data_IF_212118134452
#
_entry.id   IF_212118134452
#
_cell.length_a   1.000
_cell.length_b   1.000
_cell.length_c   1.000
_cell.angle_alpha   90.00
_cell.angle_beta   90.00
_cell.angle_gamma   90.00
#
_symmetry.space_group_name_H-M   'P 1'
#
loop_
_entity.id
_entity.type
_entity.pdbx_description
1 polymer ?
#
# COMPACT_ATOMS: atom_id res chain seq x y z
N UNK A 1 -3.12 -59.21 -12.51
CA UNK A 1 -2.62 -58.83 -11.68
C UNK A 1 -2.85 -57.62 -11.05
N UNK A 2 -3.58 -57.58 -10.35
CA UNK A 2 -4.39 -56.41 -9.37
C UNK A 2 -2.97 -55.84 -8.55
N UNK A 3 -2.44 -54.67 -8.67
CA UNK A 3 -1.35 -54.33 -7.65
C UNK A 3 -2.40 -53.06 -7.08
N UNK A 4 -2.19 -53.51 -5.82
CA UNK A 4 -3.37 -52.82 -4.36
C UNK A 4 -2.20 -51.70 -4.70
N UNK A 5 -2.62 -50.37 -4.10
CA UNK A 5 -2.22 -49.05 -4.14
C UNK A 5 -1.60 -49.26 -2.40
N UNK A 6 -0.47 -49.05 -1.97
CA UNK A 6 0.79 -49.10 -1.33
C UNK A 6 -0.37 -47.93 -0.27
N UNK A 7 -1.18 -47.87 0.65
CA UNK A 7 -1.49 -47.21 1.40
C UNK A 7 -0.34 -46.35 2.36
N UNK A 8 0.24 -45.04 2.08
CA UNK A 8 0.73 -44.18 2.76
C UNK A 8 0.25 -44.03 4.01
N UNK A 9 1.02 -44.24 4.92
CA UNK A 9 0.76 -44.48 6.84
C UNK A 9 0.83 -43.09 6.47
N UNK A 10 -0.47 -42.62 7.55
CA UNK A 10 -0.32 -41.45 8.09
C UNK A 10 0.75 -40.50 8.85
N UNK A 11 1.01 -39.41 8.63
CA UNK A 11 1.87 -38.73 9.03
C UNK A 11 2.08 -38.73 10.77
N UNK A 12 2.79 -38.91 11.31
CA UNK A 12 2.39 -38.96 13.20
C UNK A 12 2.49 -37.73 13.54
N UNK A 13 1.32 -37.79 14.33
CA UNK A 13 1.10 -36.35 14.60
C UNK A 13 2.31 -35.84 15.40
N UNK A 14 2.38 -34.04 14.67
CA UNK A 14 4.01 -33.32 15.33
C UNK A 14 3.20 -33.54 17.14
N UNK A 15 4.35 -34.00 17.88
CA UNK A 15 4.48 -33.91 18.81
C UNK A 15 4.64 -32.57 19.22
N UNK A 16 4.40 -31.47 20.10
CA UNK A 16 4.01 -30.16 20.27
C UNK A 16 5.48 -30.15 21.24
N UNK A 17 6.89 -29.52 20.65
CA UNK A 17 7.97 -29.39 21.23
C UNK A 17 7.77 -28.69 22.68
N UNK A 18 8.63 -28.72 23.58
CA UNK A 18 8.65 -28.59 24.88
C UNK A 18 9.38 -26.75 24.94
N UNK A 19 9.26 -26.13 25.62
CA UNK A 19 9.92 -24.95 25.27
C UNK A 19 11.46 -25.00 25.81
N UNK A 20 11.80 -26.30 26.74
CA UNK A 20 13.09 -26.50 27.24
C UNK A 20 13.98 -27.32 26.48
N UNK A 21 14.00 -28.00 25.16
CA UNK A 21 14.54 -28.58 24.18
C UNK A 21 15.73 -27.71 23.65
N UNK A 22 16.51 -28.50 23.65
CA UNK A 22 17.85 -28.24 23.44
C UNK A 22 18.16 -27.61 22.05
N UNK A 23 18.31 -26.58 21.45
CA UNK A 23 18.94 -26.64 20.35
C UNK A 23 19.80 -26.05 19.75
N UNK A 24 20.68 -25.80 18.22
CA UNK A 24 21.56 -25.31 17.52
C UNK A 24 20.82 -24.44 16.29
N UNK A 25 21.46 -23.33 16.24
CA UNK A 25 21.45 -21.97 15.84
C UNK A 25 22.62 -21.88 14.61
N UNK A 26 22.44 -22.74 13.69
CA UNK A 26 23.58 -22.70 12.62
C UNK A 26 23.57 -21.09 11.82
N UNK A 27 24.17 -20.76 11.38
CA UNK A 27 24.43 -19.44 10.93
C UNK A 27 25.66 -19.30 9.73
N UNK A 28 25.46 -19.35 8.37
CA UNK A 28 26.43 -19.16 7.63
C UNK A 28 26.33 -17.94 6.80
N UNK A 29 26.87 -17.08 6.52
CA UNK A 29 27.02 -15.73 5.87
C UNK A 29 28.45 -15.66 4.89
N UNK A 30 28.02 -14.97 3.86
CA UNK A 30 29.35 -14.70 2.75
C UNK A 30 28.54 -14.03 1.63
N UNK A 31 29.46 -14.17 0.71
CA UNK A 31 29.25 -14.29 -0.82
C UNK A 31 28.34 -15.28 -1.68
N UNK A 32 27.27 -14.49 -2.01
CA UNK A 32 26.23 -15.23 -2.65
C UNK A 32 26.44 -16.30 -3.82
N UNK A 33 25.88 -17.58 -4.06
CA UNK A 33 26.36 -18.29 -4.95
C UNK A 33 25.41 -19.30 -4.74
N UNK A 34 25.04 -20.17 -6.06
CA UNK A 34 24.61 -21.55 -5.94
C UNK A 34 24.87 -22.70 -5.50
N UNK A 35 23.96 -23.50 -4.63
CA UNK A 35 24.40 -24.34 -4.04
C UNK A 35 24.51 -24.14 -2.32
N UNK A 36 24.67 -22.98 -1.79
CA UNK A 36 25.49 -22.54 -0.57
C UNK A 36 23.89 -23.29 0.42
N UNK A 37 22.98 -23.65 0.15
CA UNK A 37 21.75 -23.84 1.24
C UNK A 37 21.67 -25.32 0.87
N UNK A 38 22.50 -26.25 -0.32
CA UNK A 38 22.03 -27.46 -0.14
C UNK A 38 23.25 -28.37 0.35
N UNK A 39 24.39 -27.40 0.25
CA UNK A 39 25.43 -28.11 0.51
C UNK A 39 25.45 -28.02 2.58
N UNK A 40 24.68 -27.00 2.98
CA UNK A 40 24.66 -26.33 4.11
C UNK A 40 23.46 -28.27 4.82
N UNK A 41 22.28 -28.01 4.46
CA UNK A 41 21.88 -29.36 4.64
C UNK A 41 22.22 -30.69 4.37
N UNK A 42 23.14 -30.69 2.93
CA UNK A 42 23.65 -31.71 3.16
C UNK A 42 24.80 -32.11 4.17
N UNK A 43 25.99 -31.51 4.95
CA UNK A 43 26.50 -31.44 6.16
C UNK A 43 25.68 -31.63 7.02
N UNK A 44 24.71 -30.71 7.12
CA UNK A 44 23.97 -31.35 8.70
C UNK A 44 22.81 -32.32 8.72
N UNK A 45 22.58 -33.06 7.57
CA UNK A 45 21.76 -34.77 7.20
C UNK A 45 22.67 -35.31 7.70
N UNK A 46 24.24 -35.66 8.04
CA UNK A 46 25.13 -36.60 7.96
C UNK A 46 25.16 -36.64 9.65
N UNK A 47 24.46 -35.75 10.71
CA UNK A 47 24.38 -36.08 12.07
C UNK A 47 22.84 -36.58 12.75
N UNK A 48 21.90 -36.68 11.54
CA UNK A 48 20.68 -36.94 11.87
C UNK A 48 19.67 -35.45 12.79
N UNK A 49 20.37 -34.22 12.82
CA UNK A 49 19.64 -33.44 13.38
C UNK A 49 18.19 -32.88 12.19
N UNK A 50 17.28 -32.24 13.07
CA UNK A 50 15.83 -32.01 12.43
C UNK A 50 15.71 -30.90 12.54
N UNK A 51 14.87 -29.85 11.46
CA UNK A 51 15.29 -28.40 11.12
C UNK A 51 14.35 -28.49 12.10
N UNK A 52 14.23 -27.08 12.76
CA UNK A 52 13.25 -26.68 13.78
C UNK A 52 12.70 -25.30 12.60
N UNK A 53 13.27 -24.67 12.78
CA UNK A 53 13.71 -23.21 11.90
C UNK A 53 14.85 -22.95 10.74
N UNK A 54 14.10 -21.97 9.67
CA UNK A 54 15.05 -21.84 8.22
C UNK A 54 14.49 -20.52 7.66
N UNK A 55 15.53 -19.26 8.18
CA UNK A 55 15.70 -18.14 7.29
C UNK A 55 16.69 -17.70 6.29
N UNK A 56 16.64 -17.84 5.45
CA UNK A 56 17.53 -17.15 4.53
C UNK A 56 17.07 -15.97 3.60
N UNK A 57 18.52 -15.02 3.41
CA UNK A 57 18.61 -13.46 2.59
C UNK A 57 19.39 -13.12 1.78
N UNK A 58 19.58 -12.77 0.83
CA UNK A 58 20.69 -12.58 0.36
C UNK A 58 20.13 -10.78 0.32
N UNK A 59 21.64 -10.23 -0.34
CA UNK A 59 20.98 -8.78 -0.05
C UNK A 59 22.69 -8.34 -0.74
N UNK A 60 22.26 -7.75 -2.14
CA UNK A 60 23.26 -7.23 -2.86
C UNK A 60 24.62 -8.12 -2.75
N UNK A 61 24.35 -9.72 -3.11
CA UNK A 61 25.15 -10.26 -3.42
C UNK A 61 25.96 -10.91 -2.02
N UNK A 62 25.06 -11.00 -1.19
CA UNK A 62 25.33 -11.35 0.09
C UNK A 62 24.99 -12.55 0.75
N UNK A 63 24.66 -13.37 1.22
CA UNK A 63 23.56 -14.48 1.80
C UNK A 63 23.75 -14.16 3.29
N UNK A 64 22.87 -14.27 3.83
CA UNK A 64 22.59 -15.02 5.71
C UNK A 64 22.00 -15.95 5.08
N UNK A 65 22.15 -17.63 6.26
CA UNK A 65 21.30 -18.30 5.92
C UNK A 65 21.33 -18.81 7.27
N UNK A 66 20.22 -18.93 8.27
CA UNK A 66 19.83 -19.37 9.44
C UNK A 66 19.29 -20.56 9.37
N UNK A 67 20.04 -21.61 10.54
CA UNK A 67 18.92 -22.78 10.65
C UNK A 67 19.09 -23.29 11.74
N UNK A 68 17.56 -23.27 12.45
CA UNK A 68 17.60 -23.79 14.17
C UNK A 68 17.27 -25.21 13.75
N UNK A 69 17.94 -25.85 14.74
CA UNK A 69 18.48 -27.59 14.27
C UNK A 69 17.87 -28.18 15.70
N UNK A 70 17.64 -29.47 15.85
CA UNK A 70 17.73 -29.90 17.13
C UNK A 70 19.33 -30.75 17.43
N UNK A 71 19.72 -30.79 18.37
CA UNK A 71 20.83 -31.58 18.58
C UNK A 71 20.85 -33.06 18.05
N UNK A 72 22.04 -33.55 17.41
CA UNK A 72 22.79 -34.81 16.90
C UNK A 72 21.89 -36.09 17.72
N UNK A 73 21.17 -36.42 16.96
CA UNK A 73 20.33 -37.80 17.24
C UNK A 73 21.68 -38.73 17.64
N UNK A 74 21.42 -39.14 19.27
CA UNK A 74 22.03 -40.41 20.06
C UNK A 74 22.74 -39.98 20.59
N UNK A 75 23.06 -38.87 21.62
CA UNK A 75 23.32 -37.95 22.64
C UNK A 75 24.50 -38.27 22.97
N UNK A 76 25.18 -39.30 22.08
CA UNK A 76 26.61 -39.38 22.89
C UNK A 76 27.57 -37.70 22.77
N UNK A 77 28.57 -38.20 23.76
CA UNK A 77 29.63 -36.92 23.85
C UNK A 77 30.36 -37.05 22.87
N UNK A 78 30.27 -36.00 22.40
CA UNK A 78 31.45 -35.20 21.09
C UNK A 78 30.44 -35.00 19.96
N UNK A 79 29.59 -35.54 19.54
CA UNK A 79 28.46 -35.38 18.16
C UNK A 79 28.67 -34.39 17.77
N UNK A 80 28.29 -33.48 19.07
CA UNK A 80 27.68 -32.00 18.44
C UNK A 80 29.10 -31.52 18.30
N UNK A 81 30.33 -31.15 19.03
CA UNK A 81 31.61 -30.95 18.21
C UNK A 81 32.09 -31.42 17.13
N UNK A 82 31.45 -32.59 16.80
CA UNK A 82 31.78 -33.12 15.20
C UNK A 82 31.25 -32.11 14.29
N UNK A 83 29.91 -32.51 14.60
CA UNK A 83 29.06 -31.66 13.89
C UNK A 83 29.78 -30.15 13.70
N UNK A 84 29.68 -29.24 14.83
CA UNK A 84 30.71 -28.17 14.83
C UNK A 84 31.70 -27.51 13.89
N UNK A 85 32.51 -28.75 13.87
CA UNK A 85 34.06 -28.69 12.88
C UNK A 85 33.71 -28.87 11.36
N UNK A 86 32.58 -29.70 11.67
CA UNK A 86 32.46 -30.28 9.99
C UNK A 86 31.66 -29.23 8.90
N UNK A 87 30.62 -28.70 9.82
CA UNK A 87 30.18 -27.21 9.44
C UNK A 87 31.07 -26.11 9.04
N UNK A 88 31.97 -25.31 10.12
CA UNK A 88 32.97 -25.04 10.09
C UNK A 88 33.76 -25.33 9.06
N UNK A 89 34.36 -26.07 8.83
CA UNK A 89 34.90 -26.80 7.66
C UNK A 89 34.84 -26.67 6.23
N UNK A 90 33.22 -26.85 6.19
CA UNK A 90 31.87 -26.77 5.12
C UNK A 90 32.32 -25.30 4.59
N UNK A 91 31.93 -24.63 5.87
CA UNK A 91 32.20 -23.15 5.49
C UNK A 91 33.21 -22.06 5.10
N UNK A 92 34.55 -22.65 5.38
CA UNK A 92 35.77 -22.57 5.32
C UNK A 92 35.90 -23.17 3.78
N UNK A 93 35.61 -24.11 3.16
CA UNK A 93 35.89 -24.80 2.09
C UNK A 93 35.02 -24.08 0.92
N UNK A 94 33.94 -23.18 1.35
CA UNK A 94 32.94 -22.71 0.45
C UNK A 94 33.00 -20.90 0.53
N UNK A 95 34.37 -20.73 1.34
CA UNK A 95 34.67 -19.29 1.72
C UNK A 95 33.33 -18.51 2.30
N UNK A 96 32.73 -18.95 3.15
CA UNK A 96 31.68 -18.66 3.97
C UNK A 96 32.19 -18.53 5.60
N UNK A 97 31.74 -17.73 6.40
CA UNK A 97 31.94 -17.85 7.56
C UNK A 97 30.49 -18.46 8.42
N UNK A 98 31.18 -19.49 9.44
CA UNK A 98 29.67 -20.15 9.72
C UNK A 98 29.45 -19.42 11.44
N UNK A 99 28.84 -19.26 12.28
CA UNK A 99 28.50 -19.53 13.78
C UNK A 99 27.10 -20.47 14.52
N UNK A 100 27.78 -20.98 15.22
CA UNK A 100 26.90 -22.20 16.26
C UNK A 100 26.95 -21.64 17.21
N UNK A 101 25.54 -21.72 17.74
CA UNK A 101 25.06 -21.22 18.80
C UNK A 101 24.20 -22.33 19.65
N UNK A 102 24.60 -22.88 20.66
CA UNK A 102 23.33 -23.29 21.41
C UNK A 102 22.71 -22.96 22.25
N UNK A 103 21.06 -23.32 22.31
CA UNK A 103 20.32 -22.68 22.53
C UNK A 103 19.15 -23.63 23.45
N UNK A 104 17.74 -23.03 23.68
CA UNK A 104 16.68 -23.93 24.23
C UNK A 104 15.60 -22.70 23.55
N UNK A 105 14.66 -23.81 23.58
CA UNK A 105 13.18 -23.76 22.85
C UNK A 105 13.64 -23.51 21.46
N UNK A 106 12.30 -23.14 20.69
CA UNK A 106 12.10 -22.87 19.08
C UNK A 106 12.44 -21.22 19.31
N UNK A 107 12.08 -20.12 18.32
CA UNK A 107 12.25 -18.95 17.57
C UNK A 107 10.79 -18.18 18.92
N UNK A 108 11.48 -17.02 19.70
CA UNK A 108 10.56 -16.55 20.96
C UNK A 108 8.73 -15.80 19.65
N UNK A 109 7.78 -15.76 20.21
CA UNK A 109 6.89 -15.27 19.56
C UNK A 109 7.53 -13.78 19.16
N UNK A 110 7.48 -13.25 17.69
CA UNK A 110 7.47 -12.05 17.57
C UNK A 110 6.70 -10.99 18.59
N UNK A 111 7.85 -9.83 19.08
CA UNK A 111 6.94 -8.95 19.71
C UNK A 111 5.37 -8.14 19.68
N UNK A 112 5.10 -8.02 20.29
CA UNK A 112 3.61 -7.68 20.13
C UNK A 112 3.77 -6.53 19.57
N UNK A 113 2.16 -5.62 19.16
CA UNK A 113 2.13 -3.86 18.21
C UNK A 113 3.20 -3.93 17.07
N UNK A 114 2.99 -5.01 16.23
CA UNK A 114 3.46 -5.38 14.92
C UNK A 114 2.66 -4.06 13.71
N UNK A 115 3.95 -3.39 13.25
CA UNK A 115 3.14 -2.31 12.49
C UNK A 115 4.07 -2.60 11.21
N UNK A 116 4.02 -1.92 10.20
CA UNK A 116 3.94 -1.84 9.05
C UNK A 116 4.24 -0.38 8.83
N UNK A 117 5.80 0.25 8.51
CA UNK A 117 5.85 1.86 8.12
C UNK A 117 6.49 2.31 6.82
N UNK A 118 5.61 2.26 5.71
CA UNK A 118 6.18 2.79 4.36
C UNK A 118 6.61 4.12 4.77
N UNK A 119 7.50 4.35 4.09
CA UNK A 119 8.26 5.53 3.86
C UNK A 119 8.54 5.99 2.52
N UNK A 120 8.07 7.23 2.00
CA UNK A 120 8.40 7.71 0.68
C UNK A 120 8.91 8.81 0.63
N UNK A 121 10.29 8.79 0.21
CA UNK A 121 10.94 10.09 -0.43
C UNK A 121 11.40 10.41 -1.57
N UNK A 122 11.19 11.56 -2.23
CA UNK A 122 11.95 12.34 -3.23
C UNK A 122 12.95 13.60 -3.13
N UNK A 123 14.08 12.92 -2.58
CA UNK A 123 14.59 11.83 -2.37
C UNK A 123 14.34 11.61 -1.11
N UNK A 124 14.48 10.11 -0.86
CA UNK A 124 14.57 9.97 0.28
C UNK A 124 16.49 9.55 1.32
N UNK A 125 16.50 10.83 2.45
CA UNK A 125 17.56 11.05 2.46
C UNK A 125 18.14 10.42 4.07
N UNK A 126 19.59 10.46 4.26
CA UNK A 126 19.67 9.89 5.00
C UNK A 126 19.41 10.30 6.49
N UNK A 127 19.66 11.58 6.27
CA UNK A 127 19.06 12.49 7.39
C UNK A 127 17.42 12.22 8.05
N UNK A 128 16.54 12.13 7.16
CA UNK A 128 14.75 11.44 7.08
C UNK A 128 15.05 10.40 7.33
N UNK A 129 15.59 9.36 7.05
CA UNK A 129 15.73 8.17 7.30
C UNK A 129 16.29 7.88 9.00
N UNK A 130 17.73 8.39 9.58
CA UNK A 130 17.99 8.49 10.78
C UNK A 130 16.51 9.17 11.93
N UNK A 131 16.33 10.26 11.53
CA UNK A 131 15.37 11.17 12.08
C UNK A 131 14.05 9.85 12.24
N UNK A 132 13.44 9.75 11.19
CA UNK A 132 12.16 8.38 11.71
C UNK A 132 12.77 6.94 12.33
N UNK A 133 13.70 6.93 12.14
CA UNK A 133 14.32 5.57 12.96
C UNK A 133 14.79 5.76 14.33
N UNK A 134 15.21 6.42 14.58
CA UNK A 134 15.21 7.58 16.21
C UNK A 134 13.80 7.45 16.86
N UNK A 135 12.65 8.09 15.93
CA UNK A 135 11.44 8.37 16.09
C UNK A 135 11.00 6.92 16.52
N UNK A 136 11.27 5.72 16.04
CA UNK A 136 10.68 4.40 16.42
C UNK A 136 11.18 4.18 17.59
N UNK A 137 12.62 3.93 17.51
CA UNK A 137 13.23 3.58 19.04
C UNK A 137 12.50 4.42 20.11
N UNK A 138 12.64 5.78 19.85
CA UNK A 138 12.52 6.65 20.91
C UNK A 138 10.97 5.69 21.72
N UNK A 139 9.93 5.44 20.96
CA UNK A 139 8.37 5.33 20.86
C UNK A 139 8.68 3.61 21.26
N UNK A 140 9.72 3.11 21.48
CA UNK A 140 10.04 1.75 22.22
C UNK A 140 9.92 0.61 21.32
N UNK A 141 9.64 0.94 19.81
CA UNK A 141 9.62 0.25 18.72
C UNK A 141 11.24 -0.44 18.27
N UNK A 142 11.07 -1.94 17.56
CA UNK A 142 12.44 -2.22 17.34
C UNK A 142 12.08 -2.50 15.69
N UNK A 143 13.01 -2.02 14.87
CA UNK A 143 12.83 -2.10 13.03
C UNK A 143 13.23 -3.86 12.73
N UNK A 144 12.17 -4.66 12.72
CA UNK A 144 12.85 -6.61 12.42
C UNK A 144 13.51 -6.53 11.19
N UNK A 145 12.77 -5.57 10.34
CA UNK A 145 13.59 -5.97 8.71
C UNK A 145 12.96 -4.48 8.04
N UNK A 146 13.83 -4.26 7.33
CA UNK A 146 13.83 -3.45 6.28
C UNK A 146 13.93 -3.76 4.83
N UNK A 147 12.81 -3.13 3.76
CA UNK A 147 13.24 -3.48 2.14
C UNK A 147 12.27 -2.47 1.49
N UNK A 148 13.09 -2.34 0.14
CA UNK A 148 12.66 -1.68 -0.40
C UNK A 148 11.31 -1.95 -1.33
N UNK A 149 10.34 -1.05 -1.73
CA UNK A 149 9.14 -0.98 -2.50
C UNK A 149 9.27 -0.74 -4.18
N UNK A 150 9.67 0.77 -3.82
CA UNK A 150 10.53 1.29 -5.28
C UNK A 150 11.45 1.69 -5.09
N UNK A 151 12.34 1.93 -6.29
CA UNK A 151 13.27 2.96 -6.79
C UNK A 151 12.73 4.63 -7.74
N UNK A 152 11.79 4.44 -8.09
CA UNK A 152 11.01 5.32 -8.64
C UNK A 152 9.62 5.03 -8.91
N UNK A 153 9.00 6.47 -9.05
CA UNK A 153 9.59 7.40 -9.50
C UNK A 153 9.58 8.00 -8.52
N UNK A 154 9.24 7.42 -7.08
CA UNK A 154 9.83 7.90 -5.79
C UNK A 154 10.75 6.89 -5.24
N UNK A 155 11.36 6.78 -4.17
CA UNK A 155 12.07 6.16 -3.09
C UNK A 155 11.51 5.66 -2.12
N UNK A 156 10.45 4.68 -2.10
CA UNK A 156 9.84 4.03 -1.10
C UNK A 156 10.17 2.86 -0.24
N UNK A 157 10.57 2.91 1.00
CA UNK A 157 10.65 1.73 2.06
C UNK A 157 10.03 1.51 2.71
N UNK A 158 9.87 0.01 3.31
CA UNK A 158 9.04 -0.58 4.11
C UNK A 158 9.88 -1.13 5.77
N UNK A 159 9.39 -0.49 6.60
CA UNK A 159 9.98 -1.00 8.15
C UNK A 159 9.08 -2.21 8.81
N UNK A 160 9.56 -3.21 8.62
CA UNK A 160 8.34 -4.04 9.75
C UNK A 160 9.34 -3.28 11.14
N UNK A 161 7.70 -3.51 11.80
CA UNK A 161 8.14 -2.59 13.04
C UNK A 161 7.85 -3.60 14.12
N UNK A 162 7.85 -3.60 15.33
CA UNK A 162 7.29 -4.32 16.56
C UNK A 162 7.55 -3.62 17.94
N UNK A 163 6.90 -3.87 18.97
CA UNK A 163 6.81 -3.49 20.16
C UNK A 163 6.97 -2.03 20.73
N UNK A 164 5.53 -1.76 19.79
CA UNK A 164 5.08 -0.32 19.38
C UNK A 164 3.73 -0.45 19.25
N UNK A 165 2.61 -0.49 19.84
CA UNK A 165 1.27 0.02 19.43
C UNK A 165 1.50 0.85 18.35
N UNK A 166 0.28 0.61 17.33
CA UNK A 166 0.63 1.03 16.11
C UNK A 166 -0.26 2.87 15.88
N UNK A 167 -1.33 3.00 16.43
CA UNK A 167 -1.74 4.65 17.14
C UNK A 167 -0.59 5.30 17.74
N UNK A 168 0.27 4.74 18.24
CA UNK A 168 1.14 5.70 19.61
C UNK A 168 2.29 5.76 18.04
N UNK A 169 2.46 4.61 17.45
CA UNK A 169 3.58 4.92 16.58
C UNK A 169 3.79 5.84 15.17
N UNK A 170 2.50 5.45 14.79
CA UNK A 170 1.55 6.73 14.05
C UNK A 170 1.56 8.08 14.17
N UNK A 171 1.25 8.29 15.33
CA UNK A 171 1.45 9.55 16.05
C UNK A 171 2.78 10.32 16.16
N UNK A 172 3.97 9.36 16.66
CA UNK A 172 5.21 10.06 16.57
C UNK A 172 5.69 9.86 15.27
N UNK A 173 5.57 9.43 14.50
CA UNK A 173 6.08 9.32 13.11
C UNK A 173 5.14 10.79 12.24
N UNK A 174 3.88 10.99 12.66
CA UNK A 174 3.49 11.82 11.56
C UNK A 174 4.30 13.62 11.46
N UNK A 175 4.61 13.56 12.85
CA UNK A 175 5.54 14.84 12.94
C UNK A 175 6.68 14.89 12.65
N UNK A 176 7.38 13.75 12.83
CA UNK A 176 8.92 13.76 12.56
C UNK A 176 8.77 13.73 10.80
N UNK A 177 7.81 13.19 10.08
CA UNK A 177 8.16 12.94 8.34
C UNK A 177 7.41 14.59 7.91
N UNK A 178 6.19 15.19 8.43
CA UNK A 178 5.83 16.49 7.91
C UNK A 178 7.38 17.33 8.35
N UNK A 179 8.10 17.46 9.36
CA UNK A 179 9.63 17.77 9.49
C UNK A 179 10.34 17.69 8.27
N UNK A 180 10.54 16.17 8.48
CA UNK A 180 11.91 15.46 7.46
C UNK A 180 10.92 15.72 5.40
N UNK A 181 9.87 16.00 5.27
CA UNK A 181 9.28 16.26 4.02
C UNK A 181 9.19 15.31 3.25
N UNK A 182 8.97 14.14 3.89
CA UNK A 182 8.66 13.16 3.46
C UNK A 182 7.59 12.34 3.65
N UNK A 183 6.94 11.41 3.20
CA UNK A 183 5.51 10.78 3.39
C UNK A 183 5.74 9.06 4.16
N UNK A 184 4.56 9.34 5.16
CA UNK A 184 4.61 8.26 6.04
C UNK A 184 3.18 7.28 5.86
N UNK A 185 3.14 6.01 5.76
CA UNK A 185 1.97 5.51 6.30
C UNK A 185 2.13 4.21 7.31
N UNK A 186 1.61 4.27 8.77
CA UNK A 186 1.44 2.93 9.78
C UNK A 186 0.57 2.69 9.48
N UNK A 187 0.50 1.39 9.10
CA UNK A 187 -0.73 0.16 8.86
C UNK A 187 -0.05 -1.25 10.12
N UNK A 188 -1.47 -1.61 11.36
CA UNK A 188 -0.86 -2.39 11.51
C UNK A 188 -0.72 -3.71 10.68
N UNK A 189 -0.13 -4.60 10.91
CA UNK A 189 0.38 -6.25 10.37
C UNK A 189 -0.49 -6.84 10.48
N UNK A 190 -0.76 -7.78 9.73
CA UNK A 190 -2.03 -8.74 10.02
C UNK A 190 -2.55 -9.09 8.56
N UNK A 191 -3.67 -10.16 8.49
CA UNK A 191 -4.38 -10.56 7.41
C UNK A 191 -4.98 -9.23 6.97
N UNK A 192 -5.81 -8.20 7.65
CA UNK A 192 -6.13 -7.27 7.51
C UNK A 192 -5.74 -6.03 5.98
N UNK A 193 -4.27 -6.08 6.43
CA UNK A 193 -3.30 -5.47 5.36
C UNK A 193 -3.39 -5.69 3.99
N UNK A 194 -3.63 -7.07 3.94
CA UNK A 194 -3.40 -7.97 2.78
C UNK A 194 -5.36 -8.21 2.38
N UNK A 195 -6.37 -7.19 2.73
CA UNK A 195 -7.76 -8.08 2.99
C UNK A 195 -8.21 -6.60 2.29
N UNK A 196 -7.42 -5.59 1.91
CA UNK A 196 -8.36 -4.09 1.09
C UNK A 196 -8.72 -4.76 -0.44
N UNK A 197 -9.90 -4.47 -1.07
CA UNK A 197 -10.91 -4.98 -1.91
C UNK A 197 -11.30 -4.00 -2.58
N UNK A 198 -11.82 -2.81 -1.95
CA UNK A 198 -12.27 -1.80 -2.90
C UNK A 198 -11.74 -0.55 -2.62
N UNK A 199 -11.33 0.33 -3.75
CA UNK A 199 -10.54 1.65 -3.98
C UNK A 199 -11.75 3.21 -4.21
N UNK A 200 -11.82 3.58 -3.64
CA UNK A 200 -12.92 4.80 -4.01
C UNK A 200 -11.84 6.38 -4.25
N UNK A 201 -12.15 6.94 -5.10
CA UNK A 201 -11.06 8.25 -5.42
C UNK A 201 -11.95 9.18 -5.71
N UNK A 202 -11.86 10.56 -5.28
CA UNK A 202 -11.65 12.06 -5.92
C UNK A 202 -11.63 11.61 -7.51
N UNK A 203 -12.52 12.61 -8.19
CA UNK A 203 -11.84 12.81 -9.62
C UNK A 203 -10.79 13.86 -9.79
N UNK A 204 -11.53 14.86 -9.52
CA UNK A 204 -10.87 16.36 -9.74
C UNK A 204 -9.58 16.55 -8.95
N UNK A 205 -8.40 16.91 -9.19
CA UNK A 205 -7.59 17.52 -8.60
C UNK A 205 -6.67 15.75 -7.89
N UNK A 206 -7.34 14.87 -7.96
CA UNK A 206 -7.12 13.31 -7.65
C UNK A 206 -6.69 12.35 -9.02
N UNK A 207 -7.64 11.63 -9.39
CA UNK A 207 -7.85 11.11 -10.48
C UNK A 207 -6.91 11.19 -11.73
N UNK A 208 -7.95 13.11 -11.92
CA UNK A 208 -7.92 13.91 -13.45
C UNK A 208 -6.65 14.77 -12.45
N UNK A 209 -5.85 16.07 -13.46
CA UNK A 209 -4.95 17.01 -12.73
C UNK A 209 -6.02 18.31 -12.68
N UNK A 210 -6.94 18.32 -13.46
CA UNK A 210 -8.24 19.56 -13.62
C UNK A 210 -9.33 19.44 -12.88
N UNK A 211 -9.77 20.71 -12.84
CA UNK A 211 -10.91 21.31 -12.16
C UNK A 211 -12.14 21.18 -13.64
N UNK A 212 -13.10 19.73 -13.36
CA UNK A 212 -13.98 19.71 -14.64
C UNK A 212 -15.02 20.71 -14.56
N UNK A 213 -15.05 21.50 -13.68
CA UNK A 213 -15.94 22.77 -14.23
C UNK A 213 -15.63 24.03 -14.43
N UNK A 214 -14.28 24.04 -13.96
CA UNK A 214 -13.02 24.86 -15.25
C UNK A 214 -13.00 24.91 -16.50
N UNK A 215 -13.04 23.66 -16.77
CA UNK A 215 -13.21 23.36 -18.10
C UNK A 215 -14.12 23.54 -18.90
N UNK A 216 -15.39 23.33 -18.32
CA UNK A 216 -16.55 23.82 -18.80
C UNK A 216 -16.72 25.87 -18.54
N UNK A 217 -16.22 26.53 -18.03
CA UNK A 217 -16.50 27.47 -17.70
C UNK A 217 -15.70 28.22 -18.76
N UNK A 218 -14.19 28.04 -19.09
CA UNK A 218 -13.39 27.93 -20.19
C UNK A 218 -13.86 28.05 -21.57
N UNK A 219 -14.90 27.14 -22.08
CA UNK A 219 -15.82 26.89 -23.29
C UNK A 219 -16.85 28.21 -23.41
N UNK A 220 -17.49 28.31 -21.67
CA UNK A 220 -18.40 29.39 -21.60
C UNK A 220 -17.85 30.77 -21.61
N UNK A 221 -16.85 31.06 -21.15
CA UNK A 221 -15.70 32.33 -21.34
C UNK A 221 -16.14 32.83 -19.73
N UNK A 222 -16.44 31.99 -18.94
CA UNK A 222 -16.74 32.62 -17.79
C UNK A 222 -15.70 31.71 -16.70
N UNK A 223 -14.16 31.73 -17.10
CA UNK A 223 -13.65 30.58 -16.29
C UNK A 223 -12.99 31.97 -14.96
N UNK A 224 -12.91 33.01 -14.86
CA UNK A 224 -12.79 34.19 -13.55
C UNK A 224 -13.68 34.34 -12.95
N UNK A 225 -14.81 34.21 -13.95
CA UNK A 225 -16.56 34.40 -12.35
C UNK A 225 -16.23 33.17 -11.37
N UNK A 226 -16.08 32.04 -12.26
CA UNK A 226 -16.38 30.29 -11.59
C UNK A 226 -14.73 30.40 -10.68
N UNK A 227 -13.97 31.04 -11.13
CA UNK A 227 -12.64 30.99 -10.23
C UNK A 227 -13.05 32.25 -8.58
N UNK A 228 -14.16 33.11 -8.90
CA UNK A 228 -14.37 34.21 -7.97
C UNK A 228 -15.10 33.58 -6.48
N UNK A 229 -15.84 33.03 -7.77
CA UNK A 229 -17.09 31.82 -6.54
C UNK A 229 -16.48 30.87 -6.08
N UNK A 230 -15.41 30.31 -6.65
CA UNK A 230 -14.73 28.94 -5.58
C UNK A 230 -13.77 30.20 -4.39
N UNK A 231 -13.42 30.52 -4.80
CA UNK A 231 -12.77 31.63 -3.94
C UNK A 231 -13.48 31.81 -2.29
N UNK A 232 -14.24 32.89 -2.80
CA UNK A 232 -15.43 32.79 -1.66
C UNK A 232 -16.00 31.44 -0.97
N UNK A 233 -16.66 30.43 -1.60
CA UNK A 233 -16.56 29.05 -0.86
C UNK A 233 -14.92 28.23 0.27
N UNK A 234 -13.94 28.63 -0.57
CA UNK A 234 -12.92 28.52 0.41
C UNK A 234 -12.68 29.31 1.47
N UNK A 235 -13.17 30.11 1.63
CA UNK A 235 -13.40 31.69 2.55
C UNK A 235 -14.64 31.14 3.34
N UNK A 236 -15.10 29.83 3.17
CA UNK A 236 -16.42 29.85 4.42
C UNK A 236 -17.45 30.95 3.94
N UNK A 237 -17.41 31.56 2.61
CA UNK A 237 -18.59 32.42 2.66
C UNK A 237 -19.90 31.72 2.33
N UNK A 238 -19.76 30.23 0.98
CA UNK A 238 -21.08 30.08 0.69
C UNK A 238 -20.77 28.55 0.83
N UNK A 239 -21.94 27.71 1.20
CA UNK A 239 -21.71 26.14 1.32
C UNK A 239 -21.44 25.30 -0.05
N UNK A 240 -21.36 24.59 0.00
CA UNK A 240 -20.84 23.81 -0.94
C UNK A 240 -21.91 23.35 -2.21
N UNK A 241 -23.30 23.29 -1.38
CA UNK A 241 -24.17 23.53 -2.60
C UNK A 241 -24.53 24.59 -2.87
N UNK A 242 -24.27 25.78 -2.28
CA UNK A 242 -24.19 27.21 -2.84
C UNK A 242 -23.72 27.26 -3.87
N UNK A 243 -22.33 27.52 -3.43
CA UNK A 243 -21.27 27.63 -4.38
C UNK A 243 -21.17 26.57 -6.03
N UNK A 244 -21.76 25.30 -5.44
CA UNK A 244 -22.09 24.45 -7.11
C UNK A 244 -23.12 25.17 -7.51
N UNK A 245 -24.16 25.34 -7.29
CA UNK A 245 -25.22 25.84 -7.99
C UNK A 245 -25.09 27.49 -8.59
N UNK A 246 -23.66 28.28 -7.76
CA UNK A 246 -23.47 29.59 -8.29
C UNK A 246 -22.67 29.38 -9.33
N UNK A 247 -21.32 28.41 -9.74
CA UNK A 247 -20.95 28.25 -10.15
C UNK A 247 -21.19 27.38 -11.55
N UNK A 248 -22.37 26.78 -11.49
CA UNK A 248 -22.70 25.85 -12.42
C UNK A 248 -23.86 27.03 -13.16
N UNK A 249 -24.44 28.01 -12.82
CA UNK A 249 -25.71 29.14 -13.08
C UNK A 249 -24.96 29.64 -13.91
N UNK A 250 -23.50 29.59 -13.75
CA UNK A 250 -22.41 31.03 -15.03
C UNK A 250 -22.29 29.58 -16.24
N UNK A 251 -22.97 28.37 -16.38
CA UNK A 251 -22.60 27.66 -17.31
C UNK A 251 -24.19 27.56 -18.53
N UNK A 252 -25.31 28.38 -17.85
CA UNK A 252 -26.66 28.44 -18.72
C UNK A 252 -26.21 28.57 -20.10
N UNK A 253 -26.78 28.21 -20.90
CA UNK A 253 -26.90 28.58 -22.28
C UNK A 253 -25.90 28.10 -22.89
N UNK A 254 -24.88 27.24 -22.21
CA UNK A 254 -23.56 26.62 -22.98
C UNK A 254 -24.56 25.40 -23.84
N UNK A 255 -23.90 25.08 -24.76
CA UNK A 255 -24.37 24.00 -25.89
C UNK A 255 -23.95 22.77 -25.38
N UNK A 256 -24.30 21.63 -24.76
CA UNK A 256 -23.77 20.48 -23.87
C UNK A 256 -23.13 19.91 -24.68
N UNK A 257 -23.00 19.44 -26.35
CA UNK A 257 -22.14 19.18 -27.44
C UNK A 257 -20.49 19.73 -26.91
N UNK A 258 -20.58 20.50 -26.18
CA UNK A 258 -18.79 21.06 -24.84
C UNK A 258 -18.63 19.84 -24.81
N UNK A 259 -19.51 19.02 -23.86
CA UNK A 259 -18.83 17.73 -23.33
C UNK A 259 -17.59 16.95 -23.84
N UNK A 260 -17.76 16.62 -24.85
CA UNK A 260 -17.05 15.87 -25.47
C UNK A 260 -15.57 16.70 -25.92
N UNK A 261 -15.47 17.94 -25.39
CA UNK A 261 -14.02 18.79 -25.87
C UNK A 261 -13.58 18.31 -24.76
N UNK A 262 -14.39 18.34 -23.67
CA UNK A 262 -14.08 18.50 -22.16
C UNK A 262 -13.76 17.18 -21.77
N UNK A 263 -14.23 16.48 -22.13
CA UNK A 263 -13.32 14.64 -22.36
C UNK A 263 -12.31 14.99 -22.87
N UNK A 264 -12.19 15.19 -24.10
CA UNK A 264 -10.85 15.20 -24.98
C UNK A 264 -9.60 15.80 -23.97
N UNK A 265 -9.89 17.12 -23.15
CA UNK A 265 -8.80 17.78 -22.56
C UNK A 265 -8.73 17.05 -21.06
N UNK A 266 -9.58 16.48 -20.79
CA UNK A 266 -8.95 15.66 -19.25
C UNK A 266 -7.70 15.11 -19.28
N UNK A 267 -6.46 15.33 -18.43
CA UNK A 267 -5.51 15.01 -18.24
C UNK A 267 -5.77 14.07 -16.63
N UNK A 268 -5.17 12.81 -17.01
CA UNK A 268 -5.00 11.92 -16.19
C UNK A 268 -3.27 12.62 -14.92
N UNK A 269 -3.95 11.98 -13.40
CA UNK A 269 -2.97 12.28 -12.98
C UNK A 269 -1.63 10.99 -12.92
N UNK A 270 -0.68 11.12 -12.99
CA UNK A 270 0.53 10.49 -13.37
C UNK A 270 0.47 9.39 -12.27
N UNK A 271 0.50 8.12 -13.01
CA UNK A 271 0.46 6.95 -12.44
C UNK A 271 -1.36 6.37 -12.29
N UNK A 272 -2.22 7.17 -12.16
CA UNK A 272 -3.58 6.98 -12.51
C UNK A 272 -3.80 5.59 -13.01
N UNK A 273 -3.57 5.50 -14.33
CA UNK A 273 -3.80 4.50 -15.11
C UNK A 273 -3.54 3.09 -14.62
N UNK A 274 -1.81 3.39 -14.21
CA UNK A 274 -0.78 1.99 -13.10
C UNK A 274 -1.63 1.47 -12.50
N UNK A 275 -2.08 2.40 -11.42
CA UNK A 275 -3.21 2.61 -10.29
C UNK A 275 -4.17 1.49 -10.36
N UNK A 276 -4.85 2.01 -11.21
CA UNK A 276 -6.18 1.45 -11.39
C UNK A 276 -5.94 -0.09 -11.94
N UNK A 277 -5.25 -0.25 -13.26
CA UNK A 277 -4.81 -1.38 -13.74
C UNK A 277 -4.47 -2.43 -12.45
N UNK A 278 -3.45 -2.07 -11.73
CA UNK A 278 -2.81 -2.73 -11.01
C UNK A 278 -4.22 -3.15 -9.86
N UNK A 279 -4.64 -2.16 -9.26
CA UNK A 279 -5.50 -3.07 -8.32
C UNK A 279 -6.55 -4.03 -8.86
N UNK A 280 -7.17 -4.08 -10.25
CA UNK A 280 -8.33 -4.61 -11.18
C UNK A 280 -7.12 -6.16 -10.92
N UNK A 281 -6.28 -5.99 -11.45
CA UNK A 281 -5.56 -7.40 -11.39
C UNK A 281 -5.36 -7.88 -10.22
N UNK A 282 -5.49 -7.36 -9.06
CA UNK A 282 -5.44 -7.88 -7.84
C UNK A 282 -7.02 -8.29 -7.26
N UNK A 283 -7.80 -8.22 -8.08
CA UNK A 283 -9.32 -8.22 -7.94
C UNK A 283 -9.99 -7.11 -6.77
N UNK A 284 -9.67 -6.02 -6.77
CA UNK A 284 -9.68 -4.62 -6.25
C UNK A 284 -11.00 -4.42 -7.59
N UNK A 285 -11.90 -4.30 -6.65
CA UNK A 285 -13.53 -3.18 -7.28
C UNK A 285 -12.51 -1.36 -7.26
N UNK A 286 -12.74 -0.91 -7.93
CA UNK A 286 -12.35 0.19 -8.17
C UNK A 286 -14.09 1.24 -8.49
N UNK A 287 -13.95 2.62 -7.93
CA UNK A 287 -14.87 3.69 -7.62
C UNK A 287 -14.49 4.69 -7.81
N UNK A 288 -15.52 5.85 -8.18
CA UNK A 288 -15.01 6.86 -7.99
C UNK A 288 -16.43 8.12 -7.60
N UNK A 289 -15.86 9.21 -6.65
CA UNK A 289 -16.91 9.90 -6.06
C UNK A 289 -16.58 11.40 -6.21
N UNK A 290 -17.37 12.05 -7.00
CA UNK A 290 -17.29 13.80 -7.30
C UNK A 290 -17.87 14.34 -6.98
N UNK A 291 -17.67 15.36 -6.61
CA UNK A 291 -18.49 16.87 -6.76
C UNK A 291 -18.48 17.52 -8.03
N UNK A 292 -18.15 16.75 -9.25
CA UNK A 292 -17.63 17.18 -10.41
C UNK A 292 -19.31 17.02 -11.09
N UNK A 293 -19.31 16.07 -12.12
CA UNK A 293 -20.01 16.27 -13.05
C UNK A 293 -20.28 14.49 -13.43
N UNK A 294 -21.58 14.12 -14.18
CA UNK A 294 -21.88 12.66 -14.98
C UNK A 294 -20.86 12.88 -15.77
N UNK A 295 -21.38 13.56 -16.98
CA UNK A 295 -20.68 14.31 -18.01
C UNK A 295 -19.43 13.83 -18.61
N UNK A 296 -18.62 13.86 -17.39
CA UNK A 296 -16.96 13.25 -17.23
C UNK A 296 -16.89 12.32 -16.39
N UNK A 297 -17.42 11.62 -15.58
CA UNK A 297 -17.32 10.48 -14.70
C UNK A 297 -17.97 9.16 -15.62
N UNK A 298 -18.92 9.58 -16.18
CA UNK A 298 -19.13 8.34 -16.84
C UNK A 298 -18.12 7.60 -17.95
N UNK A 299 -17.82 8.95 -18.76
CA UNK A 299 -16.62 8.80 -19.39
C UNK A 299 -15.13 7.98 -18.76
N UNK A 300 -15.33 8.35 -17.54
CA UNK A 300 -14.32 7.53 -16.86
C UNK A 300 -14.30 6.33 -16.46
N UNK A 301 -15.18 5.90 -16.14
CA UNK A 301 -16.02 4.84 -15.99
C UNK A 301 -15.62 4.08 -17.09
N UNK A 302 -15.62 4.30 -18.42
CA UNK A 302 -15.66 3.25 -19.28
C UNK A 302 -14.68 3.59 -19.80
N UNK A 303 -13.33 4.12 -19.52
CA UNK A 303 -12.66 4.54 -20.40
C UNK A 303 -11.06 3.19 -19.36
N UNK A 304 -11.51 3.42 -18.31
CA UNK A 304 -11.11 2.86 -17.33
C UNK A 304 -11.71 1.58 -16.67
N UNK A 305 -12.45 1.57 -17.00
CA UNK A 305 -13.16 0.00 -16.43
C UNK A 305 -14.01 0.12 -15.39
N UNK A 306 -14.10 0.77 -14.81
CA UNK A 306 -14.56 1.68 -13.13
C UNK A 306 -15.48 0.36 -13.12
N UNK A 307 -15.40 -0.01 -11.92
CA UNK A 307 -16.76 -0.77 -11.18
C UNK A 307 -17.98 0.22 -10.74
N UNK A 308 -18.06 1.58 -10.24
CA UNK A 308 -19.13 2.56 -9.94
C UNK A 308 -18.52 3.36 -9.93
N UNK A 309 -19.51 4.34 -9.96
CA UNK A 309 -19.26 5.89 -10.26
C UNK A 309 -20.47 6.78 -9.29
N UNK A 310 -20.16 7.77 -8.51
CA UNK A 310 -20.96 8.73 -7.98
C UNK A 310 -20.85 10.12 -8.89
N UNK A 311 -21.50 11.04 -8.92
CA UNK A 311 -21.58 12.48 -9.62
C UNK A 311 -22.49 13.40 -9.23
N UNK A 312 -22.63 14.93 -9.77
CA UNK A 312 -23.68 15.85 -9.44
C UNK A 312 -24.03 15.19 -11.20
N UNK A 313 -25.07 15.61 -11.85
CA UNK A 313 -25.36 15.78 -13.01
C UNK A 313 -25.96 17.01 -13.11
N UNK A 314 -25.49 17.78 -14.62
CA UNK A 314 -26.00 18.96 -14.96
C UNK A 314 -26.82 18.76 -15.85
N UNK A 315 -27.55 19.57 -15.48
CA UNK A 315 -29.33 19.60 -16.47
C UNK A 315 -28.99 20.15 -17.97
N UNK A 316 -29.16 19.03 -18.75
CA UNK A 316 -29.96 19.24 -20.45
C UNK A 316 -30.75 19.51 -20.52
N UNK A 317 -31.32 20.83 -21.37
CA UNK A 317 -32.63 20.82 -22.07
C UNK A 317 -32.84 21.51 -23.55
N UNK A 318 -33.15 21.16 -24.46
CA UNK A 318 -32.67 21.51 -25.93
C UNK A 318 -31.29 21.38 -26.35
N UNK A 319 -30.53 20.88 -25.94
CA UNK A 319 -29.40 20.28 -25.84
C UNK A 319 -28.31 21.56 -25.23
N UNK A 320 -28.73 22.40 -24.41
CA UNK A 320 -28.29 23.08 -23.72
C UNK A 320 -27.99 22.99 -22.48
N UNK A 321 -27.13 23.49 -21.65
CA UNK A 321 -27.03 23.53 -20.72
C UNK A 321 -27.88 24.45 -19.90
N UNK A 322 -28.90 24.14 -18.96
CA UNK A 322 -29.83 25.01 -18.13
C UNK A 322 -29.31 26.43 -16.93
N UNK A 323 -27.94 25.65 -16.14
CA UNK A 323 -27.37 25.99 -15.15
C UNK A 323 -27.66 25.39 -13.93
N UNK A 324 -28.55 24.26 -14.02
CA UNK A 324 -28.98 23.93 -12.80
C UNK A 324 -28.31 22.47 -12.14
N UNK A 325 -28.17 21.56 -11.17
CA UNK A 325 -27.88 20.13 -11.01
C UNK A 325 -29.15 19.92 -10.90
N UNK A 326 -29.49 18.06 -11.04
CA UNK A 326 -30.34 17.25 -11.19
C UNK A 326 -30.01 16.04 -10.19
N UNK A 327 -30.58 15.56 -9.06
CA UNK A 327 -30.75 14.96 -8.27
C UNK A 327 -29.99 14.78 -6.62
N UNK A 328 -29.95 14.19 -5.81
CA UNK A 328 -28.88 14.54 -4.97
C UNK A 328 -27.53 15.48 -5.14
N UNK A 329 -26.98 16.04 -4.51
CA UNK A 329 -25.92 17.14 -4.28
C UNK A 329 -24.82 16.25 -3.66
N UNK A 330 -23.91 15.71 -4.21
CA UNK A 330 -22.58 14.99 -3.56
C UNK A 330 -21.81 15.65 -2.83
N UNK A 331 -22.30 16.18 -2.08
CA UNK A 331 -21.73 17.16 -0.76
C UNK A 331 -20.45 16.13 0.11
N UNK A 332 -19.66 17.02 1.17
CA UNK A 332 -18.95 16.25 2.01
C UNK A 332 -19.60 15.36 2.41
N UNK A 333 -20.75 14.74 2.81
CA UNK A 333 -21.07 14.00 3.92
C UNK A 333 -21.92 12.66 2.52
N UNK A 334 -22.60 13.45 1.66
CA UNK A 334 -22.58 12.46 0.34
C UNK A 334 -21.54 11.41 0.33
N UNK A 335 -20.27 12.20 -0.11
CA UNK A 335 -18.96 11.49 -0.51
C UNK A 335 -18.99 9.74 0.57
N UNK A 336 -19.01 10.50 1.95
CA UNK A 336 -19.17 9.29 3.00
C UNK A 336 -20.15 8.51 2.44
N UNK A 337 -21.13 8.32 1.65
CA UNK A 337 -22.50 8.06 2.02
C UNK A 337 -22.72 7.08 0.73
N UNK A 338 -21.66 7.73 -0.13
CA UNK A 338 -21.38 6.59 -1.34
C UNK A 338 -20.29 5.60 -1.39
N UNK A 339 -19.58 6.27 -0.68
CA UNK A 339 -18.40 5.40 -0.08
C UNK A 339 -19.10 3.85 0.63
N UNK A 340 -20.14 3.99 1.29
CA UNK A 340 -20.50 3.11 2.38
C UNK A 340 -21.51 2.55 1.24
N UNK A 341 -22.22 3.13 0.48
CA UNK A 341 -23.26 2.86 -0.49
C UNK A 341 -22.27 1.54 -1.60
N UNK A 342 -20.91 1.96 -2.38
CA UNK A 342 -20.18 1.13 -3.03
C UNK A 342 -19.86 -0.09 -1.94
N UNK A 343 -19.68 0.23 -0.86
CA UNK A 343 -18.95 -1.11 0.32
C UNK A 343 -19.92 -1.96 0.43
N UNK A 344 -20.97 -1.71 0.24
CA UNK A 344 -22.36 -2.29 0.40
C UNK A 344 -22.33 -3.65 -0.70
N UNK A 345 -22.81 -2.56 -2.02
CA UNK A 345 -22.88 -3.00 -3.34
C UNK A 345 -21.61 -4.26 -3.87
N UNK A 346 -20.15 -4.13 -3.16
CA UNK A 346 -19.09 -4.47 -3.65
C UNK A 346 -19.06 -5.96 -2.75
N UNK A 347 -19.98 -6.00 -1.39
CA UNK A 347 -19.76 -6.87 -0.44
C UNK A 347 -18.72 -6.65 0.33
N UNK A 348 -18.10 -5.53 0.34
CA UNK A 348 -16.81 -5.64 1.46
C UNK A 348 -17.09 -4.70 2.47
N UNK A 349 -16.39 -4.96 3.72
CA UNK A 349 -16.25 -4.43 4.67
C UNK A 349 -16.06 -3.00 4.77
N UNK A 350 -16.43 -1.95 5.17
CA UNK A 350 -15.85 -0.72 5.36
C UNK A 350 -13.90 -0.35 5.60
N UNK A 351 -13.66 -1.07 6.89
CA UNK A 351 -12.44 -1.68 7.65
C UNK A 351 -11.34 -2.20 6.15
N UNK A 352 -12.38 -2.84 4.97
CA UNK A 352 -11.58 -3.32 3.76
C UNK A 352 -11.60 -2.70 2.81
N UNK A 353 -12.02 -0.81 2.65
CA UNK A 353 -12.18 0.19 1.55
C UNK A 353 -10.86 0.79 1.72
N UNK A 354 -10.05 1.94 0.89
CA UNK A 354 -9.09 2.48 0.66
C UNK A 354 -9.69 3.68 0.04
N UNK A 355 -10.02 5.31 0.52
CA UNK A 355 -10.45 6.28 0.01
C UNK A 355 -8.90 7.25 0.01
N UNK A 356 -9.16 8.11 -1.14
CA UNK A 356 -8.31 9.02 -1.68
C UNK A 356 -9.01 10.20 -2.11
N UNK A 357 -8.30 11.40 -1.88
CA UNK A 357 -8.77 12.74 -2.07
C UNK A 357 -7.94 13.41 -1.23
N UNK A 358 -7.76 14.53 -2.31
CA UNK A 358 -7.05 15.81 -1.76
C UNK A 358 -7.77 17.05 -0.88
N UNK A 359 -8.86 16.96 -1.28
CA UNK A 359 -9.63 18.66 -0.73
C UNK A 359 -10.56 17.96 0.48
N UNK A 360 -11.20 19.31 1.22
CA UNK A 360 -11.82 19.50 2.51
C UNK A 360 -13.00 18.25 2.47
N UNK A 361 -13.51 18.64 1.06
CA UNK A 361 -14.86 18.04 1.06
C UNK A 361 -14.61 16.37 1.09
N UNK A 362 -13.53 15.52 0.80
CA UNK A 362 -13.16 14.46 0.76
C UNK A 362 -13.15 14.00 2.50
N UNK A 363 -13.05 14.98 3.70
CA UNK A 363 -12.72 14.10 4.62
C UNK A 363 -13.85 13.11 5.34
N UNK A 364 -14.84 13.17 5.25
CA UNK A 364 -15.78 12.39 5.63
C UNK A 364 -15.42 10.83 5.20
N UNK A 365 -15.22 10.98 3.62
CA UNK A 365 -15.34 9.84 3.08
C UNK A 365 -13.35 9.11 3.64
N UNK A 366 -12.85 10.03 3.89
CA UNK A 366 -11.41 9.81 3.87
C UNK A 366 -11.45 9.38 5.41
N UNK A 367 -12.04 9.73 6.65
CA UNK A 367 -12.21 9.41 7.59
C UNK A 367 -12.91 7.90 8.06
N UNK A 368 -14.00 7.52 6.86
CA UNK A 368 -15.04 6.49 6.85
C UNK A 368 -14.28 5.43 6.11
N UNK A 369 -13.51 5.39 5.53
CA UNK A 369 -12.77 3.87 5.03
C UNK A 369 -12.09 3.52 5.70
N UNK A 370 -11.69 2.23 5.55
CA UNK A 370 -10.64 2.07 6.80
C UNK A 370 -9.02 1.90 6.10
N UNK A 371 -8.90 2.77 5.35
CA UNK A 371 -7.64 3.77 5.26
C UNK A 371 -7.74 4.40 4.36
N UNK A 372 -7.77 5.91 4.93
CA UNK A 372 -8.34 7.49 3.91
C UNK A 372 -6.56 7.93 3.70
N UNK A 373 -6.18 8.20 2.41
CA UNK A 373 -5.43 8.69 1.97
C UNK A 373 -5.06 9.94 1.33
N UNK A 374 -4.53 10.94 2.03
CA UNK A 374 -4.52 12.42 1.46
C UNK A 374 -3.62 12.55 0.39
N UNK A 375 -3.90 12.95 -0.95
CA UNK A 375 -3.15 12.87 -2.05
C UNK A 375 -2.94 14.50 -2.64
N UNK A 376 -1.94 14.73 -2.46
CA UNK A 376 -1.20 16.36 -2.65
C UNK A 376 -2.14 17.11 -2.25
N UNK A 377 -2.51 17.05 -0.99
CA UNK A 377 -4.01 17.51 -0.23
C UNK A 377 -3.69 18.64 0.25
N UNK A 378 -4.46 19.33 0.69
CA UNK A 378 -4.35 20.75 1.77
C UNK A 378 -3.68 20.51 3.26
N UNK A 379 -2.82 20.96 4.10
CA UNK A 379 -2.58 20.72 4.88
C UNK A 379 -3.85 20.50 6.04
N UNK A 380 -4.78 20.99 6.26
CA UNK A 380 -6.08 20.11 7.33
C UNK A 380 -6.63 18.98 6.79
N UNK A 381 -6.61 18.49 5.35
CA UNK A 381 -6.99 17.11 4.97
C UNK A 381 -5.70 16.04 5.37
N UNK A 382 -4.82 16.59 5.20
CA UNK A 382 -3.40 15.85 5.31
C UNK A 382 -3.34 15.36 6.75
N UNK A 383 -3.35 16.47 7.86
CA UNK A 383 -3.69 16.39 9.17
C UNK A 383 -4.98 15.04 9.86
N UNK A 384 -5.72 15.22 8.70
CA UNK A 384 -7.05 14.55 9.10
C UNK A 384 -6.98 13.29 8.61
N UNK A 385 -6.23 13.16 7.72
CA UNK A 385 -5.88 11.39 6.79
C UNK A 385 -5.51 10.90 7.19
N UNK A 386 -5.46 9.14 7.84
CA UNK A 386 -4.88 8.16 7.69
C UNK A 386 -3.49 8.54 7.69
N UNK A 387 -3.07 8.87 6.40
CA UNK A 387 -1.71 8.72 5.79
C UNK A 387 -1.98 9.89 4.36
N UNK A 388 -0.14 10.63 4.21
CA UNK A 388 -0.95 11.52 3.04
C UNK A 388 0.46 11.20 1.91
N UNK A 389 0.09 11.61 0.57
CA UNK A 389 1.17 11.04 -0.21
C UNK A 389 0.94 12.46 -1.13
N UNK A 390 2.35 13.24 -1.19
CA UNK A 390 2.84 14.39 -1.38
C UNK A 390 3.60 14.56 -2.65
N UNK A 391 3.64 13.62 -3.65
CA UNK A 391 4.36 13.29 -4.94
C UNK A 391 3.39 13.29 -6.00
N UNK A 392 3.59 14.15 -6.88
CA UNK A 392 2.89 13.58 -8.13
C UNK A 392 1.62 13.06 -8.72
N UNK A 393 2.47 11.90 -8.04
CA UNK A 393 2.40 10.27 -8.94
C UNK A 393 1.47 9.45 -7.77
N UNK A 394 0.33 9.35 -8.47
CA UNK A 394 -0.84 8.33 -8.00
C UNK A 394 -0.62 6.87 -7.73
N UNK A 395 0.11 6.09 -8.34
CA UNK A 395 0.81 4.88 -8.23
C UNK A 395 1.37 4.52 -6.72
N UNK A 396 1.73 5.70 -6.67
CA UNK A 396 2.67 5.65 -5.25
C UNK A 396 1.85 4.95 -3.87
N UNK A 397 0.62 5.09 -3.96
CA UNK A 397 -0.81 4.37 -3.21
C UNK A 397 -0.33 2.98 -3.29
N UNK A 398 0.09 2.36 -4.37
CA UNK A 398 0.36 0.76 -4.46
C UNK A 398 1.70 0.25 -3.14
N UNK A 399 2.48 1.24 -3.14
CA UNK A 399 3.52 1.19 -2.46
C UNK A 399 2.85 1.17 -0.61
N UNK A 400 1.75 1.64 -0.19
CA UNK A 400 1.41 1.86 1.14
C UNK A 400 0.28 0.43 1.21
N UNK A 401 -0.17 -0.07 -0.20
CA UNK A 401 -1.19 -1.17 -0.26
C UNK A 401 0.06 -2.37 0.35
N UNK A 402 1.55 -1.94 0.13
CA UNK A 402 2.39 -3.13 0.08
C UNK A 402 2.57 -3.87 -1.23
N UNK A 403 2.69 -3.31 -2.22
CA UNK A 403 2.64 -3.59 -3.68
C UNK A 403 3.92 -3.25 -4.42
N UNK A 404 4.78 -3.48 -4.53
CA UNK A 404 6.60 -3.45 -5.08
C UNK A 404 6.07 -3.06 -6.49
N UNK A 405 6.91 -1.97 -6.58
CA UNK A 405 7.20 -1.46 -8.43
C UNK A 405 7.67 -2.87 -9.18
N UNK A 406 8.61 -3.52 -8.85
CA UNK A 406 8.89 -4.94 -9.78
C UNK A 406 7.87 -5.80 -9.78
N UNK A 407 6.39 -6.18 -9.06
CA UNK A 407 5.46 -6.53 -9.12
C UNK A 407 5.24 -5.79 -10.42
N UNK A 408 4.51 -4.53 -10.38
CA UNK A 408 3.74 -3.64 -10.90
C UNK A 408 4.18 -4.13 -12.59
N UNK A 409 5.99 -3.46 -12.72
CA UNK A 409 6.50 -4.28 -13.78
C UNK A 409 6.43 -5.32 -14.46
N UNK A 410 6.61 -6.41 -13.33
CA UNK A 410 6.24 -7.68 -13.92
C UNK A 410 5.25 -7.94 -14.39
N UNK A 411 4.02 -7.75 -14.19
CA UNK A 411 2.62 -7.91 -13.99
C UNK A 411 2.64 -7.23 -15.83
N UNK A 412 2.78 -6.12 -15.59
CA UNK A 412 2.54 -5.46 -17.22
C UNK A 412 3.28 -5.67 -18.55
N UNK A 413 4.67 -6.44 -18.38
CA UNK A 413 5.56 -7.21 -19.28
C UNK A 413 4.73 -8.14 -19.67
N UNK A 414 4.04 -9.03 -18.88
CA UNK A 414 3.50 -9.93 -18.93
C UNK A 414 1.84 -10.06 -19.45
N UNK A 415 1.71 -8.71 -19.09
CA UNK A 415 0.12 -7.98 -20.21
C UNK A 415 0.38 -7.35 -21.32
N UNK A 416 1.56 -7.41 -21.74
CA UNK A 416 1.78 -6.26 -22.90
C UNK A 416 1.26 -4.74 -22.86
N UNK A 417 1.29 -4.38 -21.44
CA UNK A 417 1.16 -2.88 -20.88
C UNK A 417 2.44 -2.30 -20.69
N UNK A 418 2.80 -1.72 -21.21
CA UNK A 418 4.24 -0.76 -20.64
C UNK A 418 3.46 0.09 -19.20
N UNK A 419 4.42 0.01 -18.42
CA UNK A 419 3.85 1.03 -16.71
C UNK A 419 4.58 2.45 -17.26
N UNK A 420 3.61 3.35 -17.42
CA UNK A 420 3.63 4.74 -17.62
C UNK A 420 4.47 5.47 -16.72
#
# INVERSE_FOLDING_TARGET
MNASPLAAEPFPAPQPRTEDERTLLVKVFGKDRPGITAGLFATLAGFGVDVIDIEQVVTRGRITLCALVTPPAGGAPGVEGELRSTVHRWAEEQKLQAEIISGIGDNRPRREGRSHVTVLGHPLTASATAALTSRITAAGGNIDRVFRLAKYPVTAVELAVSGVATDELRAALAQEAATQRVDIAVVAAGLERRAKRLIVMDVDSTLIQDEVIELFAAHAGCEEKVAEVTAAAMRGELDFAESLRARVALLAGLDAAVTEKVRAEVRFTPGARTLIRTLQRLGFQVAVVSGGFTQVTDHLVEQLGLDYAAANTLEVVDGKFTGRVVGEIVDRAGKARWLARFAEQAKVPLEQTVAIGDGANDLDMLNAAGLGVAFNAKPVVREAADTAVNVPFLDTVLYLLGITREEVEAADVLHGTPTE
#
